data_IF_391628900824
#
_entry.id   IF_391628900824
#
_cell.length_a   1.000
_cell.length_b   1.000
_cell.length_c   1.000
_cell.angle_alpha   90.00
_cell.angle_beta   90.00
_cell.angle_gamma   90.00
#
_symmetry.space_group_name_H-M   'P 1'
#
loop_
_entity.id
_entity.type
_entity.pdbx_description
1 polymer ?
#
# COMPACT_ATOMS: atom_id res chain seq x y z
N UNK A 1 6.89 6.54 -6.41
CA UNK A 1 5.60 5.74 -5.93
C UNK A 1 4.56 6.99 -5.51
N UNK A 2 5.08 8.13 -4.30
CA UNK A 2 3.79 9.14 -4.41
C UNK A 2 3.09 9.94 -5.22
N UNK A 3 3.68 10.08 -6.30
CA UNK A 3 3.16 10.32 -7.39
C UNK A 3 1.96 9.09 -8.06
N UNK A 4 2.17 7.78 -8.19
CA UNK A 4 1.45 6.58 -8.95
C UNK A 4 -0.04 6.98 -7.84
N UNK A 5 0.38 7.07 -6.68
CA UNK A 5 -0.78 7.03 -4.91
C UNK A 5 -1.41 8.06 -5.24
N UNK A 6 -1.13 8.96 -6.16
CA UNK A 6 -1.47 10.69 -6.16
C UNK A 6 -3.00 10.04 -7.15
N UNK A 7 -2.64 9.29 -8.66
CA UNK A 7 -3.23 9.51 -9.22
C UNK A 7 -4.28 8.08 -9.81
N UNK A 8 -3.68 7.02 -8.82
CA UNK A 8 -4.89 5.92 -8.51
C UNK A 8 -5.92 6.61 -7.23
N UNK A 9 -5.54 7.44 -6.44
CA UNK A 9 -6.51 8.29 -5.64
C UNK A 9 -7.79 9.05 -6.53
N UNK A 10 -6.92 9.97 -7.51
CA UNK A 10 -7.75 10.59 -8.38
C UNK A 10 -8.73 9.74 -9.45
N UNK A 11 -8.06 8.34 -9.44
CA UNK A 11 -9.07 7.81 -10.55
C UNK A 11 -10.20 6.86 -9.70
N UNK A 12 -9.88 6.58 -8.46
CA UNK A 12 -11.20 6.40 -7.48
C UNK A 12 -11.99 7.15 -6.95
N UNK A 13 -11.53 8.34 -7.00
CA UNK A 13 -12.33 9.38 -7.23
C UNK A 13 -13.47 9.91 -7.80
N UNK A 14 -12.98 9.52 -9.05
CA UNK A 14 -13.22 10.14 -10.42
C UNK A 14 -14.38 8.79 -10.65
N UNK A 15 -13.90 7.26 -10.66
CA UNK A 15 -14.67 6.62 -10.43
C UNK A 15 -15.99 6.65 -9.54
N UNK A 16 -15.75 6.95 -8.27
CA UNK A 16 -17.05 7.15 -7.45
C UNK A 16 -17.61 8.18 -7.85
N UNK A 17 -17.52 9.23 -8.45
CA UNK A 17 -18.23 10.40 -9.22
C UNK A 17 -18.39 10.55 -10.35
N UNK A 18 -18.70 9.75 -10.76
CA UNK A 18 -18.50 8.96 -12.65
C UNK A 18 -20.20 9.73 -13.28
N UNK A 19 -21.74 9.50 -12.42
CA UNK A 19 -22.67 10.29 -12.35
C UNK A 19 -22.49 11.64 -12.43
N UNK A 20 -21.67 12.22 -11.55
CA UNK A 20 -21.97 13.58 -11.37
C UNK A 20 -21.17 14.57 -12.57
N UNK A 21 -20.13 13.93 -12.70
CA UNK A 21 -19.41 14.34 -14.02
C UNK A 21 -19.96 14.00 -15.20
N UNK A 22 -20.23 13.14 -15.56
CA UNK A 22 -21.27 13.17 -16.83
C UNK A 22 -22.44 13.80 -16.92
N UNK A 23 -23.33 14.06 -15.44
CA UNK A 23 -24.31 15.56 -15.79
C UNK A 23 -24.18 16.84 -15.72
N UNK A 24 -22.76 16.97 -15.02
CA UNK A 24 -22.15 18.37 -15.42
C UNK A 24 -21.32 18.59 -16.29
N UNK A 25 -21.27 17.52 -17.31
CA UNK A 25 -20.31 17.71 -18.54
C UNK A 25 -18.28 17.64 -17.94
N UNK A 26 -17.94 17.50 -17.08
CA UNK A 26 -17.31 17.91 -16.33
C UNK A 26 -15.47 16.89 -16.91
N UNK A 27 -16.05 16.06 -17.96
CA UNK A 27 -15.22 14.89 -18.64
C UNK A 27 -13.83 15.97 -18.49
N UNK A 28 -13.95 16.75 -19.70
CA UNK A 28 -12.65 17.77 -19.72
C UNK A 28 -11.35 17.96 -18.93
N UNK A 29 -12.68 19.18 -17.71
CA UNK A 29 -11.18 19.60 -16.86
C UNK A 29 -10.73 18.04 -15.97
N UNK A 30 -11.21 17.12 -15.70
CA UNK A 30 -11.12 15.71 -15.10
C UNK A 30 -9.75 15.19 -15.88
N UNK A 31 -9.99 15.08 -17.29
CA UNK A 31 -9.05 14.68 -17.97
C UNK A 31 -8.12 15.32 -18.36
N UNK A 32 -8.08 16.55 -17.96
CA UNK A 32 -6.86 17.34 -18.18
C UNK A 32 -5.93 16.89 -16.41
N UNK A 33 -6.77 17.43 -15.59
CA UNK A 33 -5.93 16.65 -14.43
C UNK A 33 -5.33 15.29 -13.90
N UNK A 34 -5.73 14.36 -14.80
CA UNK A 34 -5.53 13.23 -14.88
C UNK A 34 -4.52 13.19 -15.58
N UNK A 35 -4.35 13.56 -16.84
CA UNK A 35 -2.88 14.08 -17.70
C UNK A 35 -2.20 14.68 -16.77
N UNK A 36 -2.31 15.79 -16.37
CA UNK A 36 -1.08 16.54 -15.70
C UNK A 36 -0.34 15.75 -14.84
N UNK A 37 -1.83 14.52 -14.04
CA UNK A 37 -0.62 13.92 -12.92
C UNK A 37 0.10 12.96 -13.34
N UNK A 38 -0.42 12.23 -14.86
CA UNK A 38 0.48 11.59 -15.57
C UNK A 38 1.93 11.99 -16.04
N UNK A 39 1.82 13.09 -16.02
CA UNK A 39 2.99 13.71 -16.60
C UNK A 39 4.03 14.17 -15.79
N UNK A 40 3.77 14.12 -14.75
CA UNK A 40 4.87 13.85 -13.20
C UNK A 40 5.04 12.73 -12.77
N UNK A 41 4.19 11.51 -13.14
CA UNK A 41 4.46 9.84 -12.75
C UNK A 41 5.21 9.67 -14.09
N UNK A 42 5.42 10.06 -15.16
CA UNK A 42 6.14 10.57 -16.18
C UNK A 42 7.69 10.88 -16.05
N UNK A 43 7.73 12.09 -15.64
CA UNK A 43 8.70 12.70 -15.10
C UNK A 43 9.70 11.92 -14.29
N UNK A 44 8.58 11.44 -13.17
CA UNK A 44 9.54 10.74 -12.02
C UNK A 44 10.16 9.54 -12.87
N UNK A 45 9.46 8.29 -13.59
CA UNK A 45 9.97 7.36 -14.26
C UNK A 45 11.11 7.76 -14.62
N UNK A 46 11.14 8.51 -15.72
CA UNK A 46 12.41 8.64 -16.80
C UNK A 46 13.46 9.25 -16.36
N UNK A 47 13.49 10.27 -14.99
CA UNK A 47 14.31 10.22 -13.96
C UNK A 47 15.02 8.75 -13.48
N UNK A 48 14.51 8.13 -13.17
CA UNK A 48 14.82 6.54 -12.62
C UNK A 48 15.22 5.90 -13.64
N UNK A 49 14.43 5.96 -15.18
CA UNK A 49 14.90 4.64 -15.90
C UNK A 49 16.73 5.70 -16.90
N UNK A 50 16.58 6.90 -16.63
CA UNK A 50 17.87 7.56 -17.07
C UNK A 50 19.23 7.18 -16.02
N UNK A 51 19.09 7.00 -14.49
CA UNK A 51 20.05 6.55 -13.59
C UNK A 51 19.90 4.85 -14.24
N UNK A 52 19.11 4.14 -14.23
CA UNK A 52 19.24 2.73 -14.69
C UNK A 52 20.05 2.42 -15.72
N UNK A 53 19.93 3.66 -16.90
CA UNK A 53 20.31 3.47 -18.03
C UNK A 53 21.84 3.75 -17.99
N UNK A 54 22.00 4.79 -17.07
CA UNK A 54 23.71 5.11 -16.44
C UNK A 54 24.44 3.93 -16.11
N UNK A 55 23.88 3.35 -15.30
CA UNK A 55 24.93 2.36 -14.21
C UNK A 55 24.76 0.75 -15.28
N UNK A 56 23.82 1.10 -15.90
CA UNK A 56 23.56 -0.70 -17.60
C UNK A 56 24.93 0.17 -18.28
N UNK A 57 25.17 1.48 -18.60
CA UNK A 57 26.63 1.81 -19.32
C UNK A 57 28.02 1.48 -19.03
N UNK A 58 27.25 1.88 -17.14
CA UNK A 58 28.57 1.46 -16.62
C UNK A 58 29.09 -0.21 -16.24
N UNK A 59 28.32 -1.06 -16.67
CA UNK A 59 28.02 -2.66 -16.37
C UNK A 59 28.92 -2.79 -17.90
N UNK A 60 28.37 -2.04 -18.77
CA UNK A 60 29.12 -2.30 -20.16
C UNK A 60 30.66 -2.27 -20.24
N UNK A 61 30.86 -0.85 -19.73
CA UNK A 61 32.27 -0.46 -20.39
C UNK A 61 33.18 -1.01 -18.63
N UNK A 62 32.80 -1.28 -17.95
CA UNK A 62 33.77 -1.62 -16.52
C UNK A 62 34.63 -2.75 -17.07
N UNK A 63 34.02 -4.03 -17.82
CA UNK A 63 34.79 -4.42 -18.11
C UNK A 63 36.21 -4.62 -19.32
N UNK A 64 36.39 -3.51 -20.03
CA UNK A 64 36.82 -2.85 -20.92
C UNK A 64 38.13 -1.60 -19.55
N UNK A 65 37.04 -1.05 -18.73
CA UNK A 65 38.45 -0.50 -17.50
C UNK A 65 39.49 -1.30 -16.75
N UNK A 66 38.73 -2.49 -16.38
CA UNK A 66 39.20 -3.62 -15.40
C UNK A 66 40.14 -4.28 -16.20
N UNK A 67 39.96 -4.61 -17.60
CA UNK A 67 41.02 -5.23 -18.60
C UNK A 67 42.43 -4.04 -19.04
N UNK A 68 41.88 -3.00 -18.63
CA UNK A 68 42.70 -2.11 -19.29
C UNK A 68 43.71 -1.40 -18.11
N UNK A 69 43.36 -1.90 -16.64
CA UNK A 69 43.87 -2.05 -15.42
C UNK A 69 44.79 -3.22 -15.25
N UNK A 70 44.16 -4.03 -15.26
CA UNK A 70 45.07 -5.67 -15.42
C UNK A 70 45.96 -5.60 -16.32
N UNK A 71 46.02 -4.92 -17.54
CA UNK A 71 46.77 -5.11 -18.53
C UNK A 71 48.21 -4.25 -18.46
N UNK A 72 47.29 -3.00 -18.20
CA UNK A 72 48.35 -1.88 -17.23
C UNK A 72 49.60 -2.49 -16.10
N UNK A 73 48.90 -3.12 -15.47
CA UNK A 73 49.83 -3.07 -13.61
C UNK A 73 50.67 -4.48 -14.41
N UNK A 74 50.58 -4.98 -15.07
CA UNK A 74 50.71 -6.01 -16.16
C UNK A 74 52.12 -5.59 -16.71
N UNK A 75 52.10 -4.69 -17.66
CA UNK A 75 52.88 -3.81 -18.56
C UNK A 75 54.25 -3.25 -17.16
N UNK A 76 53.61 -2.51 -16.29
CA UNK A 76 54.16 -1.95 -15.23
C UNK A 76 55.17 -2.44 -14.19
N UNK A 77 54.77 -3.90 -14.26
CA UNK A 77 55.60 -4.62 -13.20
C UNK A 77 56.52 -5.74 -13.94
N UNK A 78 56.38 -5.42 -15.43
CA UNK A 78 57.34 -6.31 -16.33
C UNK A 78 57.85 -7.69 -16.30
N UNK A 79 57.99 -7.95 -15.07
CA UNK A 79 59.01 -9.28 -14.15
C UNK A 79 58.64 -10.55 -13.59
N UNK A 80 57.25 -9.93 -13.56
CA UNK A 80 57.47 -11.21 -11.78
C UNK A 80 55.70 -11.86 -12.05
N UNK A 81 54.86 -11.48 -13.14
CA UNK A 81 53.75 -12.45 -13.44
C UNK A 81 53.46 -12.69 -14.48
N UNK A 82 53.54 -14.13 -14.74
CA UNK A 82 53.22 -14.85 -15.09
C UNK A 82 51.72 -14.49 -16.25
N UNK A 83 51.38 -15.15 -17.43
CA UNK A 83 50.38 -14.62 -17.80
C UNK A 83 49.20 -15.20 -17.38
N UNK A 84 49.17 -16.09 -16.88
CA UNK A 84 48.50 -17.23 -16.46
C UNK A 84 47.73 -16.37 -15.28
N UNK A 85 48.07 -15.67 -14.40
CA UNK A 85 47.74 -15.52 -13.20
C UNK A 85 47.34 -14.09 -13.59
N UNK A 86 47.47 -13.29 -14.35
CA UNK A 86 46.47 -12.43 -15.06
C UNK A 86 45.32 -12.69 -15.38
N UNK A 87 45.25 -13.63 -16.22
CA UNK A 87 43.96 -14.13 -17.24
C UNK A 87 43.37 -14.68 -16.04
N UNK A 88 43.42 -15.08 -14.81
CA UNK A 88 42.45 -16.24 -13.36
C UNK A 88 42.27 -14.79 -12.89
N UNK A 89 43.15 -13.88 -12.80
CA UNK A 89 42.33 -12.64 -12.18
C UNK A 89 41.77 -11.87 -12.79
N UNK A 90 41.32 -11.36 -13.78
CA UNK A 90 41.06 -10.83 -14.94
C UNK A 90 39.31 -11.57 -15.09
N UNK A 91 39.60 -12.78 -14.96
CA UNK A 91 37.90 -13.80 -14.47
C UNK A 91 37.21 -13.65 -13.49
N UNK A 92 37.96 -13.86 -12.01
CA UNK A 92 37.24 -13.44 -11.32
C UNK A 92 36.71 -12.25 -11.04
N UNK A 93 37.61 -10.83 -11.31
CA UNK A 93 36.88 -9.83 -11.69
C UNK A 93 35.91 -9.14 -12.04
N UNK A 94 35.73 -10.13 -13.60
CA UNK A 94 34.58 -10.39 -14.47
C UNK A 94 33.69 -11.26 -13.29
N UNK A 95 33.17 -11.67 -12.55
CA UNK A 95 32.38 -12.39 -11.83
C UNK A 95 32.11 -11.22 -10.72
N UNK A 96 32.88 -11.01 -9.76
CA UNK A 96 32.51 -9.79 -8.47
C UNK A 96 31.47 -8.88 -9.23
N UNK A 97 32.34 -7.90 -10.60
CA UNK A 97 31.64 -6.93 -11.21
C UNK A 97 30.12 -7.14 -11.68
N UNK A 98 29.79 -8.33 -11.80
CA UNK A 98 28.72 -8.81 -12.19
C UNK A 98 27.40 -8.79 -10.87
N UNK A 99 28.14 -9.51 -9.85
CA UNK A 99 27.87 -9.16 -8.85
C UNK A 99 27.59 -7.65 -8.11
N UNK A 100 28.44 -7.13 -7.65
CA UNK A 100 28.93 -5.71 -7.56
C UNK A 100 27.46 -4.52 -8.38
N UNK A 101 27.92 -5.31 -10.02
CA UNK A 101 27.05 -3.45 -10.47
C UNK A 101 26.03 -3.60 -10.81
N UNK A 102 25.00 -5.61 -10.90
CA UNK A 102 23.67 -5.79 -11.40
C UNK A 102 22.66 -5.74 -10.17
N UNK A 103 23.39 -7.10 -9.38
CA UNK A 103 22.61 -7.23 -8.55
C UNK A 103 22.42 -6.62 -6.96
N UNK A 104 23.48 -6.07 -6.46
CA UNK A 104 23.72 -5.16 -5.55
C UNK A 104 22.65 -3.82 -5.38
N UNK A 105 22.68 -3.32 -7.01
CA UNK A 105 21.95 -2.00 -7.11
C UNK A 105 20.35 -2.16 -6.85
N UNK A 106 20.07 -3.70 -7.21
CA UNK A 106 18.99 -4.05 -7.44
C UNK A 106 18.25 -4.15 -6.15
N UNK A 107 19.01 -5.08 -5.23
CA UNK A 107 18.82 -5.48 -3.71
C UNK A 107 18.99 -4.42 -2.93
N UNK A 108 19.40 -2.68 -2.97
CA UNK A 108 19.33 -1.84 -2.44
C UNK A 108 18.13 -1.15 -2.71
N UNK A 109 17.33 -1.05 -4.12
CA UNK A 109 16.39 -0.59 -4.37
C UNK A 109 15.14 -1.49 -4.02
N UNK A 110 14.74 -3.04 -3.90
CA UNK A 110 14.08 -3.73 -3.41
C UNK A 110 14.72 -3.77 -1.89
N UNK A 111 15.43 -3.43 -0.66
CA UNK A 111 15.31 -3.18 0.32
C UNK A 111 14.68 -2.24 0.47
N UNK A 112 14.62 -1.20 0.13
CA UNK A 112 14.29 0.40 0.67
C UNK A 112 12.72 -0.44 0.01
N UNK A 113 12.54 -0.60 -0.42
CA UNK A 113 10.96 -0.83 -1.14
C UNK A 113 10.30 -1.84 -0.20
N UNK A 114 11.09 -2.71 0.20
CA UNK A 114 10.46 -3.61 1.70
C UNK A 114 10.91 -2.72 3.20
N UNK A 115 11.53 -2.17 3.26
CA UNK A 115 11.61 -1.42 4.54
C UNK A 115 10.47 -0.71 4.91
N UNK A 116 10.13 0.34 3.21
CA UNK A 116 8.71 1.28 3.83
C UNK A 116 7.35 0.14 3.81
N UNK A 117 7.75 -0.96 3.16
CA UNK A 117 6.25 -1.99 3.10
C UNK A 117 5.98 -2.41 4.58
N UNK A 118 7.29 -3.19 5.49
CA UNK A 118 7.27 -3.46 6.90
C UNK A 118 6.55 -2.27 7.68
N UNK A 119 7.26 -1.16 7.30
CA UNK A 119 7.07 0.19 7.97
C UNK A 119 5.40 0.67 8.30
N UNK A 120 5.05 0.22 7.53
CA UNK A 120 2.81 0.11 6.93
C UNK A 120 2.38 -0.97 7.25
N UNK A 121 2.76 -1.88 7.30
CA UNK A 121 2.22 -3.29 8.18
C UNK A 121 2.38 -2.87 9.76
N UNK A 122 3.62 -2.40 10.05
CA UNK A 122 3.58 -2.73 11.47
C UNK A 122 3.29 -1.23 12.07
N UNK A 123 2.76 -0.19 11.33
CA UNK A 123 1.58 0.79 11.67
C UNK A 123 0.50 0.21 11.60
N UNK A 124 -0.06 -0.27 10.76
CA UNK A 124 -1.13 -0.85 10.58
C UNK A 124 -1.81 -2.01 11.59
N UNK A 125 -0.73 -2.56 12.15
CA UNK A 125 -0.99 -3.98 13.50
C UNK A 125 -1.19 -3.48 14.52
N UNK A 126 -0.32 -2.21 14.88
CA UNK A 126 0.18 -1.19 16.19
C UNK A 126 -1.88 -0.50 16.04
N UNK A 127 -2.38 -0.08 15.11
CA UNK A 127 -3.53 0.70 15.36
C UNK A 127 -4.72 0.20 16.70
N UNK A 128 -4.96 0.61 17.29
CA UNK A 128 -5.53 0.80 18.56
C UNK A 128 -7.28 0.15 17.89
N UNK A 129 -7.60 -1.25 18.52
CA UNK A 129 -8.62 -2.26 18.53
C UNK A 129 -9.60 -1.21 19.21
N UNK A 130 -10.80 -0.65 18.33
CA UNK A 130 -11.84 -0.62 19.58
C UNK A 130 -12.18 -1.84 20.33
N UNK A 131 -12.33 -1.21 21.42
CA UNK A 131 -12.72 -2.71 22.65
C UNK A 131 -13.80 -2.73 22.40
N UNK A 132 -14.06 -4.04 22.20
CA UNK A 132 -15.30 -4.73 21.85
C UNK A 132 -15.96 -5.52 23.26
N UNK A 133 -16.68 -3.32 24.49
CA UNK A 133 -17.06 -3.82 25.67
C UNK A 133 -18.35 -4.14 25.95
N UNK A 134 -19.23 -4.27 24.66
CA UNK A 134 -20.63 -4.85 24.55
C UNK A 134 -20.39 -5.97 25.32
N UNK A 135 -20.52 -6.66 26.28
CA UNK A 135 -20.96 -8.00 26.99
C UNK A 135 -22.27 -8.14 26.68
N UNK A 136 -22.09 -9.34 25.73
CA UNK A 136 -23.72 -10.12 25.27
C UNK A 136 -23.60 -10.58 26.60
N UNK A 137 -25.06 -10.39 27.37
CA UNK A 137 -24.80 -10.84 28.32
C UNK A 137 -26.52 -11.54 27.89
N UNK A 138 -26.33 -12.99 28.50
CA UNK A 138 -27.62 -13.91 27.81
C UNK A 138 -28.95 -14.25 28.63
N UNK A 139 -28.73 -13.10 29.38
CA UNK A 139 -30.42 -12.88 30.62
C UNK A 139 -31.30 -12.26 29.47
N UNK A 140 -32.44 -12.71 29.44
CA UNK A 140 -33.57 -12.23 28.28
C UNK A 140 -34.21 -11.55 29.67
N UNK A 141 -33.62 -10.31 29.94
CA UNK A 141 -34.65 -9.32 30.87
C UNK A 141 -35.68 -8.69 29.98
N UNK A 142 -36.59 -8.19 30.57
CA UNK A 142 -37.39 -7.07 29.99
C UNK A 142 -36.82 -5.81 29.39
N UNK A 143 -35.55 -5.56 29.59
CA UNK A 143 -34.99 -4.89 28.78
C UNK A 143 -33.78 -5.23 27.92
N UNK A 144 -34.03 -4.83 26.30
CA UNK A 144 -33.11 -5.06 25.60
C UNK A 144 -32.04 -4.27 25.56
N UNK A 145 -31.86 -3.07 25.18
CA UNK A 145 -30.74 -2.11 25.66
C UNK A 145 -30.96 -1.26 26.62
N UNK A 146 -29.16 -1.34 27.35
CA UNK A 146 -29.07 -0.21 28.87
C UNK A 146 -28.21 0.28 28.56
N UNK A 147 -28.24 1.74 28.33
CA UNK A 147 -27.25 2.62 28.61
C UNK A 147 -27.32 4.05 29.87
N UNK A 148 -26.30 3.35 30.72
CA UNK A 148 -26.34 4.08 31.96
C UNK A 148 -25.18 5.21 31.86
N UNK A 149 -25.12 6.57 31.65
CA UNK A 149 -24.63 8.03 31.48
C UNK A 149 -23.28 7.92 30.61
N UNK A 150 -23.55 7.05 29.57
CA UNK A 150 -22.86 6.77 28.32
C UNK A 150 -22.61 7.87 27.78
N UNK A 151 -21.23 8.22 27.45
CA UNK A 151 -20.81 9.22 26.56
C UNK A 151 -19.85 8.98 25.50
N UNK A 152 -20.13 8.76 24.56
CA UNK A 152 -18.71 8.69 22.96
C UNK A 152 -18.85 9.65 22.14
N UNK A 153 -17.81 9.52 21.52
CA UNK A 153 -16.66 10.35 21.14
C UNK A 153 -15.77 10.01 19.61
N UNK A 154 -16.51 10.41 18.18
CA UNK A 154 -15.79 10.17 16.65
C UNK A 154 -15.00 11.83 17.34
N UNK A 155 -14.25 11.83 15.85
CA UNK A 155 -13.22 12.75 15.79
C UNK A 155 -14.39 13.77 14.34
N UNK A 156 -15.12 13.02 14.22
CA UNK A 156 -15.83 13.77 12.98
C UNK A 156 -17.78 13.46 13.58
N UNK A 157 -18.37 14.64 14.23
CA UNK A 157 -19.89 14.16 14.41
C UNK A 157 -20.35 13.90 13.08
N UNK A 158 -21.24 13.13 13.23
CA UNK A 158 -22.49 12.74 12.17
C UNK A 158 -23.63 13.30 13.18
N UNK A 159 -24.85 13.10 12.57
CA UNK A 159 -26.07 13.10 12.96
C UNK A 159 -26.31 12.74 14.06
N UNK A 160 -26.90 12.71 14.98
CA UNK A 160 -26.92 11.98 16.78
C UNK A 160 -27.64 10.82 16.53
N UNK A 161 -28.73 10.46 15.38
CA UNK A 161 -29.58 9.39 15.42
C UNK A 161 -28.43 8.31 14.75
N UNK A 162 -27.33 8.63 13.67
CA UNK A 162 -26.67 7.36 13.09
C UNK A 162 -25.58 7.52 13.89
N UNK A 163 -25.28 8.56 15.14
CA UNK A 163 -24.10 7.66 15.88
C UNK A 163 -24.45 7.06 16.87
N UNK A 164 -26.06 7.69 17.36
CA UNK A 164 -26.25 6.16 18.36
C UNK A 164 -26.63 5.13 17.85
N UNK A 165 -27.11 5.05 16.54
CA UNK A 165 -27.02 3.46 16.02
C UNK A 165 -25.90 2.47 15.96
N UNK A 166 -24.53 3.68 15.39
CA UNK A 166 -23.12 3.29 15.49
C UNK A 166 -22.79 2.75 17.26
N UNK A 167 -23.33 3.36 18.19
CA UNK A 167 -22.76 3.31 19.84
C UNK A 167 -23.47 1.86 19.68
N UNK A 168 -24.93 1.68 19.94
CA UNK A 168 -25.59 0.32 19.76
C UNK A 168 -24.57 -0.69 18.83
N UNK A 169 -24.09 -0.88 18.02
CA UNK A 169 -23.00 -1.36 17.41
C UNK A 169 -21.72 -2.06 17.96
N UNK A 170 -21.26 -0.60 18.63
CA UNK A 170 -20.25 -0.90 19.45
C UNK A 170 -18.99 -0.38 18.44
N UNK A 171 -19.11 0.19 17.25
CA UNK A 171 -18.70 1.04 16.54
C UNK A 171 -17.69 2.27 16.96
N UNK A 172 -18.44 2.75 18.17
CA UNK A 172 -17.82 3.86 18.60
C UNK A 172 -17.38 3.93 19.42
N UNK A 173 -16.24 4.23 20.02
CA UNK A 173 -15.27 4.41 21.07
C UNK A 173 -16.18 4.96 22.30
N UNK A 174 -16.12 4.10 23.79
CA UNK A 174 -17.06 4.73 24.78
C UNK A 174 -15.95 5.24 25.70
N UNK A 175 -16.48 6.59 26.15
CA UNK A 175 -15.80 7.25 27.05
C UNK A 175 -15.99 7.58 28.35
N UNK A 176 -17.32 7.57 28.38
CA UNK A 176 -17.67 7.22 29.99
C UNK A 176 -19.11 6.23 29.92
N UNK A 177 -18.99 5.51 31.14
CA UNK A 177 -20.88 5.37 31.54
C UNK A 177 -20.85 3.43 30.97
N UNK A 178 -21.62 2.95 30.88
CA UNK A 178 -21.73 1.72 30.35
C UNK A 178 -22.67 1.49 29.77
N UNK A 179 -22.70 0.19 28.88
CA UNK A 179 -23.76 -0.23 27.81
C UNK A 179 -23.93 -1.62 27.69
N UNK A 180 -24.92 -2.15 27.35
CA UNK A 180 -25.64 -3.32 27.65
C UNK A 180 -26.43 -3.60 27.12
N UNK A 181 -26.06 -4.59 25.53
CA UNK A 181 -27.16 -5.03 24.63
C UNK A 181 -27.09 -6.56 25.02
N UNK A 182 -28.43 -6.93 24.64
CA UNK A 182 -28.95 -8.26 25.25
C UNK A 182 -29.39 -9.04 23.97
N UNK A 183 -29.44 -10.02 23.43
CA UNK A 183 -29.54 -11.04 22.02
C UNK A 183 -28.90 -10.56 20.99
N UNK A 184 -29.60 -10.69 19.83
CA UNK A 184 -29.07 -10.50 18.29
C UNK A 184 -29.98 -9.39 17.58
N UNK A 185 -29.07 -8.35 16.89
CA UNK A 185 -29.69 -7.68 16.41
C UNK A 185 -28.95 -7.45 15.19
N UNK A 186 -29.94 -7.14 13.92
CA UNK A 186 -29.44 -6.96 12.55
C UNK A 186 -29.32 -5.40 11.86
N UNK A 187 -28.60 -5.30 11.35
CA UNK A 187 -28.68 -4.02 10.78
C UNK A 187 -28.57 -3.60 9.02
N UNK A 188 -29.50 -2.96 9.27
CA UNK A 188 -29.46 -2.27 7.80
C UNK A 188 -28.84 -0.43 7.61
N UNK A 189 -27.96 -0.67 6.85
CA UNK A 189 -26.85 0.75 6.42
C UNK A 189 -28.07 1.65 5.88
N UNK A 190 -27.37 2.91 5.88
CA UNK A 190 -28.00 3.85 4.67
C UNK A 190 -27.83 3.67 3.52
N UNK A 191 -26.42 2.97 3.19
CA UNK A 191 -26.13 2.78 1.72
C UNK A 191 -25.92 1.56 1.57
N UNK A 192 -26.66 0.29 1.12
CA UNK A 192 -26.53 -1.04 1.57
C UNK A 192 -24.78 -1.55 0.59
N UNK A 193 -24.66 -2.01 1.40
CA UNK A 193 -23.23 -2.45 0.74
C UNK A 193 -23.34 -3.91 0.06
N UNK A 194 -23.41 -3.79 -1.31
CA UNK A 194 -23.81 -4.96 -2.37
C UNK A 194 -22.55 -5.80 -2.63
N UNK A 195 -22.32 -7.04 -2.40
CA UNK A 195 -21.40 -7.79 -3.17
C UNK A 195 -21.00 -7.94 -4.37
N UNK A 196 -20.54 -8.40 -5.40
CA UNK A 196 -20.60 -8.65 -6.56
C UNK A 196 -20.53 -10.42 -6.53
N UNK A 197 -21.88 -10.54 -6.71
CA UNK A 197 -22.65 -12.19 -6.34
C UNK A 197 -24.03 -12.30 -7.01
N UNK A 198 -24.44 -12.78 -7.04
CA UNK A 198 -25.91 -13.34 -7.46
C UNK A 198 -26.90 -13.11 -6.22
N UNK A 199 -28.25 -12.76 -6.37
CA UNK A 199 -28.96 -11.82 -5.22
C UNK A 199 -29.15 -13.20 -4.07
N UNK A 200 -29.20 -14.25 -4.71
CA UNK A 200 -29.54 -15.36 -3.65
C UNK A 200 -28.72 -15.31 -2.97
N UNK A 201 -27.50 -15.34 -2.89
CA UNK A 201 -26.22 -15.37 -1.86
C UNK A 201 -26.08 -14.42 -1.40
N UNK A 202 -26.55 -13.26 -1.90
CA UNK A 202 -26.82 -11.87 -1.36
C UNK A 202 -27.98 -11.48 0.23
N UNK A 203 -29.00 -12.27 -0.45
CA UNK A 203 -29.71 -12.41 0.90
C UNK A 203 -29.56 -13.30 1.67
N UNK A 204 -28.70 -14.81 1.18
CA UNK A 204 -28.68 -15.78 1.89
C UNK A 204 -27.12 -15.75 3.09
N UNK A 205 -26.32 -14.88 2.75
CA UNK A 205 -25.46 -14.29 3.33
C UNK A 205 -24.40 -15.74 3.99
N UNK A 206 -24.25 -16.50 3.32
CA UNK A 206 -23.82 -17.76 3.89
C UNK A 206 -24.92 -18.74 4.50
N UNK A 207 -25.95 -18.33 4.83
CA UNK A 207 -26.65 -19.72 4.85
C UNK A 207 -27.25 -20.30 4.42
N UNK A 208 -27.91 -21.94 4.08
CA UNK A 208 -28.56 -22.52 3.59
C UNK A 208 -29.71 -22.62 2.55
N UNK A 209 -29.88 -22.76 1.58
CA UNK A 209 -31.18 -22.31 0.84
C UNK A 209 -32.08 -23.38 1.25
N UNK A 210 -33.12 -23.18 1.76
CA UNK A 210 -34.30 -23.77 2.16
C UNK A 210 -35.62 -23.92 1.51
#
# INVERSE_FOLDING_TARGET
>A
MACADKRVQAINELVNSCQIIKMYNWEKPMEERVHNLRLNELGSVLRASHLYGINMGLYFSSLSFISLATFGDYWLMSDYLKPVHNYSALTFFGFIRVSVTNYLLIAIKRFAEMLTASKRIDAFMRLTKIQERITPTTQIGTIAISMNNASFSWIELISGKSSLLSAILGEMPLVSGDIRVFGSFTYAAQTPWIFADIIRVYILLGKPFD
#
